data_IF_026779333502
#
_entry.id   IF_026779333502
#
_cell.length_a   1.000
_cell.length_b   1.000
_cell.length_c   1.000
_cell.angle_alpha   90.00
_cell.angle_beta   90.00
_cell.angle_gamma   90.00
#
_symmetry.space_group_name_H-M   'P 1'
#
loop_
_entity.id
_entity.type
_entity.pdbx_description
1 polymer ?
#
# COMPACT_ATOMS: atom_id res chain seq x y z
N UNK A 1 10.94 -17.58 -20.81
CA UNK A 1 11.54 -17.23 -19.42
C UNK A 1 13.05 -17.90 -19.66
N UNK A 2 13.67 -18.51 -20.88
CA UNK A 2 14.57 -19.81 -20.94
C UNK A 2 16.04 -18.50 -20.56
N UNK A 3 15.66 -17.58 -20.95
CA UNK A 3 17.34 -17.21 -20.42
C UNK A 3 17.39 -16.27 -19.04
N UNK A 4 16.21 -16.29 -18.15
CA UNK A 4 16.17 -15.87 -17.15
C UNK A 4 17.02 -17.47 -16.15
N UNK A 5 16.72 -18.34 -16.28
CA UNK A 5 17.29 -19.75 -15.76
C UNK A 5 18.69 -20.13 -16.06
N UNK A 6 18.62 -19.21 -17.61
CA UNK A 6 20.63 -19.23 -18.00
C UNK A 6 21.45 -18.28 -17.07
N UNK A 7 20.74 -17.07 -16.72
CA UNK A 7 21.25 -15.99 -16.24
C UNK A 7 21.44 -16.08 -14.17
N UNK A 8 20.66 -17.10 -13.94
CA UNK A 8 20.33 -17.10 -12.35
C UNK A 8 19.82 -18.59 -12.09
N UNK A 9 19.62 -19.42 -12.67
CA UNK A 9 19.90 -20.70 -12.79
C UNK A 9 21.31 -21.87 -12.55
N UNK A 10 20.86 -22.97 -12.08
CA UNK A 10 22.24 -24.03 -11.68
C UNK A 10 21.87 -24.86 -12.66
N UNK A 11 23.04 -25.29 -13.61
CA UNK A 11 23.26 -26.07 -14.80
C UNK A 11 23.00 -27.21 -14.47
N UNK A 12 22.04 -28.14 -14.37
CA UNK A 12 21.96 -29.60 -14.29
C UNK A 12 22.42 -30.28 -15.10
N UNK A 13 23.21 -31.20 -15.00
CA UNK A 13 24.38 -32.08 -15.74
C UNK A 13 23.08 -32.83 -16.29
N UNK A 14 22.03 -33.68 -15.64
CA UNK A 14 21.18 -34.92 -15.98
C UNK A 14 20.38 -34.85 -16.83
N UNK A 15 19.58 -33.39 -17.17
CA UNK A 15 18.59 -32.71 -18.17
C UNK A 15 18.94 -31.96 -18.89
N UNK A 16 20.80 -31.55 -19.16
CA UNK A 16 21.18 -30.67 -19.91
C UNK A 16 20.32 -29.31 -19.91
N UNK A 17 19.96 -29.03 -19.05
CA UNK A 17 18.67 -27.66 -19.29
C UNK A 17 19.25 -26.90 -17.67
N UNK A 18 19.44 -25.21 -18.10
CA UNK A 18 19.46 -24.36 -16.94
C UNK A 18 18.17 -24.37 -16.21
N UNK A 19 18.06 -24.58 -14.34
CA UNK A 19 17.09 -24.72 -14.02
C UNK A 19 17.40 -24.23 -12.80
N UNK A 20 16.11 -23.56 -12.01
CA UNK A 20 16.20 -22.82 -10.68
C UNK A 20 15.73 -24.51 -9.90
N UNK A 21 16.83 -24.47 -8.80
CA UNK A 21 16.56 -25.85 -7.69
C UNK A 21 14.84 -25.34 -7.07
N UNK A 22 14.26 -26.60 -6.96
CA UNK A 22 13.01 -26.06 -6.40
C UNK A 22 13.45 -25.76 -4.53
N UNK A 23 14.07 -25.44 -4.01
CA UNK A 23 14.72 -24.62 -2.69
C UNK A 23 14.60 -23.25 -3.16
N UNK A 24 15.36 -23.14 -3.99
CA UNK A 24 15.27 -21.74 -4.48
C UNK A 24 14.45 -20.93 -5.06
N UNK A 25 13.29 -21.44 -5.64
CA UNK A 25 12.06 -21.27 -6.33
C UNK A 25 10.99 -21.12 -4.89
N UNK A 26 11.16 -21.93 -4.02
CA UNK A 26 10.93 -21.29 -2.80
C UNK A 26 11.13 -20.50 -1.58
N UNK A 27 12.24 -19.98 -1.76
CA UNK A 27 13.10 -19.05 -1.17
C UNK A 27 12.06 -17.43 -2.37
N UNK A 28 12.26 -17.61 -3.64
CA UNK A 28 11.70 -16.41 -4.34
C UNK A 28 10.57 -16.29 -3.91
N UNK A 29 9.03 -17.11 -3.58
CA UNK A 29 8.26 -17.13 -3.22
C UNK A 29 8.07 -16.80 -2.22
N UNK A 30 8.35 -17.63 -1.40
CA UNK A 30 8.16 -17.30 0.19
C UNK A 30 8.67 -16.11 1.08
N UNK A 31 9.72 -15.95 0.56
CA UNK A 31 10.46 -14.43 0.90
C UNK A 31 9.43 -12.83 1.09
N UNK A 32 8.82 -13.29 0.15
CA UNK A 32 8.22 -11.47 -0.44
C UNK A 32 6.73 -11.66 0.73
N UNK A 33 6.22 -12.85 0.97
CA UNK A 33 5.13 -12.90 1.61
C UNK A 33 5.60 -12.36 2.96
N UNK A 34 6.99 -12.67 3.29
CA UNK A 34 7.59 -12.62 5.00
C UNK A 34 7.56 -11.47 4.98
N UNK A 35 8.37 -10.63 3.97
CA UNK A 35 8.03 -9.33 3.34
C UNK A 35 6.87 -8.77 3.69
N UNK A 36 5.60 -9.03 3.57
CA UNK A 36 4.53 -8.32 3.58
C UNK A 36 3.84 -8.06 4.65
N UNK A 37 4.43 -9.85 5.20
CA UNK A 37 3.82 -9.30 6.81
C UNK A 37 4.30 -8.66 7.94
N UNK A 38 5.93 -8.73 7.85
CA UNK A 38 6.61 -7.56 8.23
C UNK A 38 6.02 -6.36 8.58
N UNK A 39 5.85 -5.45 6.83
CA UNK A 39 5.25 -4.78 6.37
C UNK A 39 3.87 -4.23 6.68
N UNK A 40 2.82 -5.18 7.03
CA UNK A 40 1.69 -5.10 7.66
C UNK A 40 1.33 -4.65 9.40
N UNK A 41 2.80 -5.22 10.14
CA UNK A 41 3.48 -4.95 11.43
C UNK A 41 3.34 -2.99 11.49
N UNK A 42 4.54 -3.05 10.48
CA UNK A 42 5.20 -2.04 10.41
C UNK A 42 3.73 -0.61 10.19
N UNK A 43 3.18 -0.91 9.20
CA UNK A 43 2.24 -0.08 8.71
C UNK A 43 1.30 0.73 9.94
N UNK A 44 0.59 -0.54 10.99
CA UNK A 44 -0.13 0.10 12.04
C UNK A 44 0.73 1.60 12.54
N UNK A 45 1.96 1.34 13.24
CA UNK A 45 2.77 2.31 13.97
C UNK A 45 2.59 3.44 12.38
N UNK A 46 3.27 3.12 11.72
CA UNK A 46 3.26 4.44 10.89
C UNK A 46 2.41 5.46 10.13
N UNK A 47 1.30 4.50 9.90
CA UNK A 47 0.14 5.33 9.58
C UNK A 47 -0.61 6.21 11.06
N UNK A 48 -0.38 5.75 12.00
CA UNK A 48 -0.81 6.75 12.96
C UNK A 48 0.28 7.43 13.94
N UNK A 49 1.34 7.44 13.36
CA UNK A 49 2.52 8.49 13.87
C UNK A 49 2.24 9.75 13.06
N UNK A 50 2.84 9.18 11.94
CA UNK A 50 3.16 10.43 11.03
C UNK A 50 1.69 10.70 9.82
N UNK A 51 0.83 9.75 9.72
CA UNK A 51 -0.10 10.21 8.86
C UNK A 51 -0.15 9.35 7.73
N UNK A 52 -1.37 9.13 7.14
CA UNK A 52 -1.83 8.45 6.08
C UNK A 52 -0.86 9.07 4.71
N UNK A 53 -0.77 10.21 4.11
CA UNK A 53 0.03 10.24 3.09
C UNK A 53 1.65 10.16 3.25
N UNK A 54 2.09 10.83 4.24
CA UNK A 54 3.49 10.66 4.75
C UNK A 54 3.70 9.07 4.50
N UNK A 55 3.18 8.14 4.79
CA UNK A 55 3.34 6.88 5.22
C UNK A 55 3.09 6.73 3.87
N UNK A 56 1.83 7.00 3.02
CA UNK A 56 2.23 6.63 1.48
C UNK A 56 3.23 6.51 0.61
N UNK A 57 3.85 7.82 1.32
CA UNK A 57 5.57 8.45 0.35
C UNK A 57 6.64 7.47 1.18
N UNK A 58 6.33 7.41 2.43
CA UNK A 58 7.42 6.63 2.32
C UNK A 58 7.59 5.06 2.27
N UNK A 59 6.60 4.35 1.81
CA UNK A 59 6.14 3.15 1.58
C UNK A 59 6.31 3.00 -0.17
N UNK A 60 5.97 4.06 -0.92
CA UNK A 60 6.81 4.20 -2.24
C UNK A 60 8.47 4.50 -2.21
N UNK A 61 8.74 4.95 -1.45
CA UNK A 61 10.20 5.37 -1.13
C UNK A 61 10.81 3.79 -1.14
N UNK A 62 10.17 3.34 -0.56
CA UNK A 62 11.01 1.51 0.04
C UNK A 62 10.39 1.24 -1.35
N UNK A 63 9.19 1.10 -2.28
CA UNK A 63 9.12 0.83 -3.38
C UNK A 63 10.15 0.32 -4.59
N UNK A 64 10.82 1.83 -4.06
CA UNK A 64 11.70 2.46 -5.75
C UNK A 64 12.92 1.91 -4.94
N UNK A 65 13.22 2.08 -4.16
CA UNK A 65 14.45 1.00 -3.38
C UNK A 65 14.78 -0.21 -3.47
N UNK A 66 14.05 -1.19 -3.68
CA UNK A 66 13.89 -2.83 -3.45
C UNK A 66 13.08 -2.72 -5.16
N UNK A 67 12.69 -2.18 -6.24
CA UNK A 67 12.82 -2.26 -7.71
C UNK A 67 14.19 -1.85 -7.91
N UNK A 68 15.04 -0.98 -7.49
CA UNK A 68 16.10 -0.21 -8.13
C UNK A 68 17.11 -1.72 -7.94
N UNK A 69 17.40 -2.56 -6.39
CA UNK A 69 18.02 -3.40 -6.46
C UNK A 69 17.91 -4.45 -7.24
N UNK A 70 16.30 -4.94 -7.54
CA UNK A 70 15.98 -6.22 -8.27
C UNK A 70 16.45 -5.61 -10.11
N UNK A 71 16.23 -4.20 -10.27
CA UNK A 71 17.05 -3.96 -11.91
C UNK A 71 18.19 -4.54 -12.12
N UNK A 72 18.90 -3.71 -10.63
CA UNK A 72 20.17 -3.79 -10.65
C UNK A 72 20.97 -5.08 -10.29
N UNK A 73 20.19 -6.25 -10.51
CA UNK A 73 20.31 -7.32 -10.75
C UNK A 73 20.79 -8.00 -11.85
N UNK A 74 22.33 -8.20 -11.56
CA UNK A 74 23.03 -8.64 -13.31
C UNK A 74 23.44 -10.13 -13.15
N UNK A 75 23.78 -10.69 -12.31
CA UNK A 75 24.14 -12.16 -11.92
C UNK A 75 23.75 -12.82 -10.71
N UNK A 76 23.49 -12.45 -9.61
CA UNK A 76 22.97 -13.34 -8.09
C UNK A 76 21.95 -13.54 -8.04
N UNK A 77 21.16 -14.47 -7.80
CA UNK A 77 20.08 -15.00 -7.71
C UNK A 77 19.86 -13.85 -6.05
N UNK A 78 20.60 -14.33 -4.86
CA UNK A 78 20.53 -13.68 -3.61
C UNK A 78 19.96 -12.01 -3.58
N UNK A 79 20.81 -11.37 -4.41
CA UNK A 79 20.32 -9.51 -4.18
C UNK A 79 18.93 -9.18 -4.96
N UNK A 80 18.35 -10.56 -6.23
CA UNK A 80 17.32 -10.34 -6.76
C UNK A 80 16.52 -10.56 -5.40
N UNK A 81 16.72 -11.72 -4.47
CA UNK A 81 15.48 -12.14 -3.77
C UNK A 81 15.25 -11.14 -2.27
N UNK A 82 16.67 -10.29 -2.16
CA UNK A 82 16.80 -9.12 -1.19
C UNK A 82 15.54 -7.83 -1.78
N UNK A 83 15.98 -7.71 -2.97
CA UNK A 83 15.16 -6.34 -3.49
C UNK A 83 13.76 -7.04 -3.85
N UNK A 84 13.08 -8.22 -3.96
CA UNK A 84 11.95 -8.67 -3.44
C UNK A 84 11.32 -8.39 -2.07
N UNK A 85 12.37 -8.95 -0.85
CA UNK A 85 12.04 -8.41 0.05
C UNK A 85 11.57 -7.29 0.46
N UNK A 86 12.03 -6.09 0.32
CA UNK A 86 12.23 -5.02 0.21
C UNK A 86 10.80 -4.52 -0.32
N UNK A 87 10.66 -4.91 -1.65
CA UNK A 87 9.36 -3.96 -2.62
C UNK A 87 8.18 -4.79 -1.47
N UNK A 88 8.36 -5.96 -1.40
CA UNK A 88 7.19 -6.71 -0.45
C UNK A 88 6.52 -6.21 0.51
N UNK A 89 8.09 -5.55 1.49
CA UNK A 89 8.13 -5.03 2.89
C UNK A 89 6.94 -3.38 2.35
N UNK A 90 7.79 -3.47 1.13
CA UNK A 90 6.33 -1.73 0.82
C UNK A 90 4.97 -2.14 0.57
N UNK A 91 4.73 -3.22 0.05
CA UNK A 91 3.68 -3.72 -0.31
C UNK A 91 2.74 -3.87 0.90
N UNK A 92 3.27 -4.45 1.95
CA UNK A 92 2.19 -4.73 3.18
C UNK A 92 2.16 -3.53 3.44
N UNK A 93 2.87 -2.57 4.24
CA UNK A 93 2.31 -1.21 4.78
C UNK A 93 1.07 -0.76 3.61
N UNK A 94 1.14 -0.44 1.91
CA UNK A 94 0.43 -0.01 1.21
C UNK A 94 -1.21 -0.92 1.81
N UNK A 95 -1.11 -2.06 1.52
CA UNK A 95 -2.33 -2.61 1.75
C UNK A 95 -3.05 -2.52 3.21
N UNK A 96 -2.54 -1.65 3.72
CA UNK A 96 -3.35 -1.53 5.35
C UNK A 96 -3.17 -0.11 5.31
N UNK A 97 -2.38 0.72 4.82
CA UNK A 97 -3.08 2.18 4.68
C UNK A 97 -3.91 2.95 3.79
N UNK A 98 -3.98 2.14 2.37
CA UNK A 98 -4.69 2.67 1.52
C UNK A 98 -6.39 2.46 1.71
N UNK A 99 -6.97 1.07 2.25
CA UNK A 99 -8.41 0.78 2.32
C UNK A 99 -8.76 1.70 3.81
N UNK A 100 -7.87 1.90 4.29
CA UNK A 100 -7.83 2.56 5.63
C UNK A 100 -8.39 4.06 5.30
N UNK A 101 -7.31 5.04 4.51
CA UNK A 101 -7.83 6.11 3.82
C UNK A 101 -9.08 6.41 3.07
N UNK A 102 -9.59 5.26 2.35
CA UNK A 102 -10.31 5.32 1.08
C UNK A 102 -11.83 5.10 2.65
N UNK A 103 -11.30 4.27 3.31
CA UNK A 103 -12.82 3.90 4.71
C UNK A 103 -12.67 5.36 5.39
N UNK A 104 -11.92 6.46 5.43
CA UNK A 104 -12.25 7.56 6.38
C UNK A 104 -12.29 8.62 5.45
N UNK A 105 -12.40 8.87 4.27
CA UNK A 105 -12.39 9.49 2.86
C UNK A 105 -14.13 9.29 2.33
N UNK A 106 -14.97 7.81 2.54
CA UNK A 106 -15.79 7.77 1.35
C UNK A 106 -16.91 8.05 2.52
N UNK A 107 -17.46 8.74 1.52
CA UNK A 107 -18.87 9.07 2.06
C UNK A 107 -19.62 7.51 2.76
N UNK A 108 -20.29 7.44 3.34
CA UNK A 108 -21.04 5.93 4.78
C UNK A 108 -21.74 5.67 3.60
N UNK A 109 -22.37 6.15 2.42
CA UNK A 109 -23.25 5.18 1.63
C UNK A 109 -22.70 4.52 0.72
N UNK A 110 -21.73 4.84 0.11
CA UNK A 110 -20.41 4.46 -0.53
C UNK A 110 -19.28 3.63 -0.44
N UNK A 111 -18.73 3.69 0.71
CA UNK A 111 -17.56 3.24 1.35
C UNK A 111 -17.53 1.60 0.98
N UNK A 112 -18.46 0.83 0.56
CA UNK A 112 -17.86 -0.02 -0.11
C UNK A 112 -17.66 -0.18 -1.27
N UNK A 113 -18.24 0.69 -2.34
CA UNK A 113 -17.67 0.84 -3.39
C UNK A 113 -16.36 1.70 -3.51
N UNK A 114 -15.87 2.20 -2.93
CA UNK A 114 -14.51 2.69 -2.66
C UNK A 114 -13.39 1.43 -2.42
N UNK A 115 -13.82 0.96 -1.22
CA UNK A 115 -12.94 -0.10 -0.80
C UNK A 115 -12.60 -1.35 -2.09
N UNK A 116 -14.04 -1.39 -2.83
CA UNK A 116 -13.81 -2.24 -3.81
C UNK A 116 -13.15 -1.87 -4.80
N UNK A 117 -13.04 -0.60 -5.47
CA UNK A 117 -11.93 0.46 -6.05
C UNK A 117 -10.40 -0.19 -6.25
N UNK A 118 -10.14 -0.63 -5.21
CA UNK A 118 -8.98 -0.62 -4.00
C UNK A 118 -8.54 -2.43 -4.89
N UNK A 119 -10.14 -3.37 -4.35
CA UNK A 119 -9.79 -4.16 -4.71
C UNK A 119 -9.08 -5.15 -6.56
N UNK A 120 -10.20 -4.19 -7.38
CA UNK A 120 -10.54 -4.29 -8.41
C UNK A 120 -8.93 -3.54 -9.53
N UNK A 121 -8.50 -2.58 -8.50
CA UNK A 121 -6.71 -2.07 -8.87
C UNK A 121 -5.51 -2.94 -8.71
N UNK A 122 -5.97 -3.90 -7.49
CA UNK A 122 -4.59 -4.78 -7.18
C UNK A 122 -5.31 -6.19 -8.21
N UNK A 123 -6.50 -6.41 -8.75
CA UNK A 123 -6.73 -7.50 -9.75
C UNK A 123 -6.23 -7.47 -11.05
N UNK A 124 -6.40 -6.02 -11.75
CA UNK A 124 -6.28 -5.39 -13.28
C UNK A 124 -4.58 -5.36 -13.15
N UNK A 125 -4.16 -5.29 -12.22
CA UNK A 125 -2.67 -4.88 -11.79
C UNK A 125 -1.50 -6.26 -12.19
N UNK A 126 -2.49 -7.71 -11.40
CA UNK A 126 -2.02 -8.35 -11.72
C UNK A 126 -2.17 -9.42 -12.77
N UNK A 127 -3.56 -8.49 -13.75
CA UNK A 127 -3.73 -8.85 -15.48
C UNK A 127 -2.46 -8.30 -16.26
N UNK A 128 -2.43 -6.99 -16.32
CA UNK A 128 -1.58 -6.31 -16.79
C UNK A 128 0.19 -7.09 -16.74
N UNK A 129 0.43 -7.64 -15.28
CA UNK A 129 0.98 -8.34 -15.12
C UNK A 129 1.85 -9.74 -15.89
N UNK A 130 0.39 -10.67 -15.85
CA UNK A 130 0.28 -11.87 -16.50
C UNK A 130 0.68 -11.49 -17.96
N UNK A 131 0.03 -10.67 -18.73
CA UNK A 131 -0.22 -10.41 -20.06
C UNK A 131 1.25 -9.93 -20.59
N UNK A 132 1.81 -9.21 -19.88
CA UNK A 132 3.32 -8.46 -19.97
C UNK A 132 4.41 -9.84 -20.12
N UNK A 133 4.12 -10.52 -18.87
CA UNK A 133 4.68 -11.61 -18.77
C UNK A 133 4.53 -12.63 -19.99
N UNK A 134 3.31 -12.76 -20.35
CA UNK A 134 3.30 -13.74 -21.71
C UNK A 134 3.75 -13.28 -22.81
N UNK A 135 3.52 -12.16 -23.12
CA UNK A 135 4.10 -11.29 -24.44
C UNK A 135 5.48 -11.68 -24.36
N UNK A 136 6.33 -11.32 -22.93
CA UNK A 136 7.49 -11.64 -23.01
C UNK A 136 8.44 -12.63 -23.20
N UNK A 137 7.76 -14.17 -23.24
CA UNK A 137 7.74 -15.64 -22.64
C UNK A 137 8.65 -15.97 -24.43
N UNK A 138 8.43 -15.29 -25.12
CA UNK A 138 8.80 -15.87 -26.35
C UNK A 138 10.12 -15.31 -26.83
N UNK A 139 10.79 -14.32 -26.11
CA UNK A 139 12.14 -13.33 -25.83
C UNK A 139 13.13 -13.78 -25.33
N UNK A 140 14.22 -14.39 -26.52
CA UNK A 140 15.74 -14.84 -25.79
C UNK A 140 16.28 -14.09 -25.26
N UNK A 141 15.85 -12.71 -25.20
CA UNK A 141 16.98 -11.65 -24.41
C UNK A 141 16.89 -11.16 -23.17
N UNK A 142 18.23 -10.50 -22.33
CA UNK A 142 18.15 -10.58 -20.89
C UNK A 142 17.11 -9.11 -20.50
N UNK A 143 16.16 -9.05 -22.05
CA UNK A 143 15.71 -7.27 -21.92
C UNK A 143 14.19 -8.17 -21.15
N UNK A 144 14.10 -9.17 -21.68
CA UNK A 144 12.26 -10.32 -21.45
C UNK A 144 11.72 -10.04 -20.07
N UNK A 145 13.30 -10.27 -18.97
CA UNK A 145 12.46 -10.35 -17.81
C UNK A 145 12.77 -8.99 -17.07
N UNK A 146 13.93 -7.88 -17.24
CA UNK A 146 14.48 -6.46 -17.25
C UNK A 146 13.23 -6.09 -17.44
N UNK A 147 12.60 -5.80 -18.16
CA UNK A 147 11.45 -5.04 -18.83
C UNK A 147 10.12 -4.83 -17.49
N UNK A 148 9.83 -6.47 -17.37
CA UNK A 148 9.04 -7.04 -16.24
C UNK A 148 9.01 -5.96 -14.93
N UNK A 149 10.32 -6.30 -14.61
CA UNK A 149 11.05 -5.57 -13.52
C UNK A 149 11.30 -3.97 -13.35
N UNK A 150 11.43 -3.54 -14.65
CA UNK A 150 11.56 -1.66 -14.75
C UNK A 150 9.99 -1.24 -15.11
N UNK A 151 9.33 -1.79 -15.61
CA UNK A 151 7.88 -1.73 -15.64
C UNK A 151 6.96 -1.14 -13.93
N UNK A 152 7.30 -1.70 -12.84
CA UNK A 152 7.02 -1.64 -12.01
C UNK A 152 7.23 -0.38 -11.24
N UNK A 153 8.61 0.27 -11.43
CA UNK A 153 8.77 1.61 -11.41
C UNK A 153 7.37 2.45 -11.45
N UNK A 154 6.68 2.57 -12.63
CA UNK A 154 5.35 3.17 -13.02
C UNK A 154 5.27 3.26 -11.70
N UNK A 155 4.28 2.81 -11.33
CA UNK A 155 2.90 2.85 -9.96
C UNK A 155 3.88 3.21 -8.90
N UNK A 156 4.72 2.92 -8.67
CA UNK A 156 5.50 3.86 -7.22
C UNK A 156 5.85 5.25 -7.56
N UNK A 157 6.16 5.61 -8.62
CA UNK A 157 5.86 6.60 -9.20
C UNK A 157 5.15 8.06 -9.24
N UNK A 158 4.20 7.01 -9.87
CA UNK A 158 2.58 7.69 -9.47
C UNK A 158 2.56 7.67 -8.76
N UNK A 159 2.69 7.14 -7.36
CA UNK A 159 2.45 7.14 -6.09
C UNK A 159 3.11 8.61 -5.52
N UNK A 160 4.47 8.35 -5.67
CA UNK A 160 4.89 9.60 -5.19
C UNK A 160 4.27 11.09 -5.32
N UNK A 161 4.31 10.69 -7.24
CA UNK A 161 3.26 12.59 -7.70
C UNK A 161 2.09 12.53 -6.95
N UNK A 162 1.67 11.68 -7.43
CA UNK A 162 -0.11 11.90 -6.45
C UNK A 162 -0.33 12.30 -5.04
N UNK A 163 0.85 11.99 -4.16
CA UNK A 163 0.72 12.55 -2.57
C UNK A 163 1.04 13.58 -2.54
N UNK A 164 1.41 13.92 -3.78
CA UNK A 164 1.35 15.47 -3.41
C UNK A 164 0.19 16.14 -3.46
N UNK A 165 -0.66 15.77 -3.93
CA UNK A 165 -2.06 16.40 -4.34
C UNK A 165 -3.17 15.93 -3.15
N UNK A 166 -3.31 14.62 -2.50
CA UNK A 166 -3.87 13.75 -1.40
C UNK A 166 -3.88 14.50 -0.57
N UNK A 167 -5.04 15.41 -0.02
CA UNK A 167 -5.17 15.69 1.10
C UNK A 167 -5.21 14.75 2.31
N UNK A 168 -4.69 14.99 3.38
CA UNK A 168 -3.92 14.24 4.30
C UNK A 168 -5.69 13.36 5.16
N UNK A 169 -5.55 12.50 5.69
CA UNK A 169 -7.22 12.11 6.43
C UNK A 169 -7.75 12.64 7.41
N UNK A 170 -8.71 13.21 7.34
CA UNK A 170 -9.64 14.29 8.38
C UNK A 170 -9.95 13.35 9.93
N UNK A 171 -10.30 11.99 9.97
CA UNK A 171 -9.94 11.21 10.72
C UNK A 171 -8.73 11.64 11.92
N UNK A 172 -7.22 11.16 10.74
CA UNK A 172 -6.40 11.32 11.73
C UNK A 172 -5.66 12.49 11.87
N UNK A 173 -6.50 14.10 10.80
CA UNK A 173 -6.49 15.70 11.27
C UNK A 173 -6.75 15.63 12.71
N UNK A 174 -7.93 15.55 12.91
CA UNK A 174 -8.49 15.06 14.52
C UNK A 174 -7.75 14.55 15.40
N UNK A 175 -7.06 13.24 15.04
CA UNK A 175 -6.80 12.35 16.49
C UNK A 175 -5.32 12.83 16.95
N UNK A 176 -4.72 14.18 15.77
CA UNK A 176 -3.59 14.89 16.29
C UNK A 176 -3.76 16.25 16.88
N UNK A 177 -5.72 16.58 17.23
CA UNK A 177 -5.88 17.67 17.36
C UNK A 177 -5.87 19.19 16.47
N UNK A 178 -5.85 18.52 15.02
CA UNK A 178 -5.66 20.10 13.97
C UNK A 178 -6.98 19.67 13.27
N UNK A 179 -8.30 20.13 14.05
CA UNK A 179 -9.90 19.79 13.55
C UNK A 179 -9.75 21.14 12.59
N UNK A 180 -9.18 22.34 12.31
CA UNK A 180 -9.44 23.23 11.65
C UNK A 180 -9.18 22.72 9.91
N UNK A 181 -7.67 22.38 10.05
CA UNK A 181 -7.87 21.48 9.30
C UNK A 181 -8.54 20.20 8.57
N UNK A 182 -9.17 19.72 9.22
CA UNK A 182 -9.78 18.49 9.33
C UNK A 182 -10.90 19.29 8.30
N UNK A 183 -12.00 19.88 8.97
CA UNK A 183 -12.70 20.48 8.40
C UNK A 183 -12.65 21.65 7.26
N UNK A 184 -11.49 21.97 6.42
CA UNK A 184 -10.71 22.54 5.57
C UNK A 184 -10.91 21.13 4.47
N UNK A 185 -9.92 19.78 4.68
CA UNK A 185 -10.19 18.67 4.27
C UNK A 185 -11.68 17.90 3.57
N UNK A 186 -12.17 18.50 4.95
CA UNK A 186 -13.97 17.84 4.54
C UNK A 186 -14.76 18.78 3.82
N UNK A 187 -14.26 19.88 3.81
CA UNK A 187 -14.91 20.83 2.58
C UNK A 187 -14.19 20.59 1.50
N UNK A 188 -13.35 20.38 1.28
CA UNK A 188 -12.92 20.13 -0.16
C UNK A 188 -13.47 18.70 -0.79
N UNK A 189 -13.45 17.76 0.49
CA UNK A 189 -13.70 16.14 0.20
C UNK A 189 -15.66 16.25 -0.36
N UNK A 190 -16.19 16.77 0.57
CA UNK A 190 -17.66 16.99 0.29
C UNK A 190 -18.30 18.38 -0.30
N UNK A 191 -17.96 18.95 -1.19
CA UNK A 191 -18.25 19.86 -2.27
C UNK A 191 -19.48 20.20 -2.54
N UNK A 192 -20.18 20.85 -2.13
CA UNK A 192 -21.76 20.93 -2.17
C UNK A 192 -22.45 20.80 -0.49
N UNK A 193 -21.57 19.93 0.31
CA UNK A 193 -22.84 19.95 1.52
C UNK A 193 -22.63 21.35 2.19
N UNK A 194 -23.93 21.40 2.84
CA UNK A 194 -23.80 22.59 3.86
C UNK A 194 -22.69 23.01 5.22
N UNK A 195 -22.09 23.91 5.64
CA UNK A 195 -20.97 24.11 6.59
C UNK A 195 -21.61 23.23 7.71
N UNK A 196 -23.01 23.45 8.59
CA UNK A 196 -23.28 22.95 9.55
C UNK A 196 -23.24 21.53 9.36
N UNK A 197 -23.54 20.48 8.41
CA UNK A 197 -23.35 19.25 8.64
C UNK A 197 -21.95 18.48 8.18
N UNK A 198 -21.35 19.45 7.70
CA UNK A 198 -19.81 19.29 7.82
C UNK A 198 -19.06 18.79 9.80
N UNK A 199 -19.71 20.42 9.94
CA UNK A 199 -19.12 20.87 11.71
C UNK A 199 -19.63 19.45 12.42
N UNK A 200 -20.83 18.83 12.34
CA UNK A 200 -21.37 17.90 12.71
C UNK A 200 -20.39 16.70 12.37
N UNK A 201 -20.35 16.38 11.35
CA UNK A 201 -19.31 15.05 11.15
C UNK A 201 -18.06 15.12 11.21
N UNK A 202 -17.52 16.65 11.89
CA UNK A 202 -16.05 16.56 12.82
C UNK A 202 -16.54 16.28 14.31
N UNK A 203 -17.49 16.55 15.06
CA UNK A 203 -17.75 15.92 16.08
C UNK A 203 -18.28 14.59 16.30
N UNK A 204 -18.72 14.16 15.64
CA UNK A 204 -18.81 12.48 15.26
C UNK A 204 -17.60 11.63 15.07
N UNK A 205 -16.85 12.27 14.26
CA UNK A 205 -15.30 11.71 14.19
C UNK A 205 -14.70 11.78 15.55
N UNK A 206 -14.52 13.21 15.77
CA UNK A 206 -14.04 13.68 17.24
C UNK A 206 -14.58 12.31 18.42
N UNK A 207 -15.85 12.32 18.29
CA UNK A 207 -16.08 11.52 18.92
C UNK A 207 -16.14 9.77 19.34
N UNK A 208 -16.18 9.79 17.91
CA UNK A 208 -15.68 8.11 17.79
C UNK A 208 -13.95 7.75 17.68
N UNK A 209 -13.16 8.88 17.98
CA UNK A 209 -11.54 8.77 17.86
C UNK A 209 -11.35 8.75 19.83
N UNK A 210 -12.04 9.63 20.72
CA UNK A 210 -12.69 9.42 21.85
C UNK A 210 -12.80 8.19 22.24
N UNK A 211 -13.65 7.59 21.61
CA UNK A 211 -14.36 6.23 22.15
C UNK A 211 -12.92 5.08 21.99
N UNK A 212 -12.21 4.85 20.92
CA UNK A 212 -11.32 4.28 20.67
C UNK A 212 -9.90 4.54 21.62
N UNK A 213 -9.46 5.90 22.04
CA UNK A 213 -8.78 6.36 22.80
C UNK A 213 -8.85 6.23 24.46
N UNK A 214 -10.02 6.04 24.76
CA UNK A 214 -10.35 6.16 26.40
C UNK A 214 -11.20 5.06 26.57
N UNK A 215 -12.01 4.61 26.20
CA UNK A 215 -12.73 3.09 25.77
C UNK A 215 -13.77 3.47 26.56
N UNK A 216 -14.69 2.31 26.36
CA UNK A 216 -16.19 2.62 26.98
C UNK A 216 -16.05 2.43 28.55
N UNK A 217 -15.40 2.42 29.31
CA UNK A 217 -15.45 2.54 30.65
C UNK A 217 -15.63 3.86 31.43
N UNK A 218 -14.36 4.52 30.70
CA UNK A 218 -14.95 6.15 31.01
C UNK A 218 -15.71 7.14 30.89
N UNK A 219 -16.20 6.87 29.31
CA UNK A 219 -17.20 7.60 28.61
C UNK A 219 -18.38 7.34 29.75
N UNK A 220 -18.81 6.49 30.00
CA UNK A 220 -20.03 5.62 30.45
C UNK A 220 -20.08 7.11 32.20
N UNK A 221 -19.05 7.10 32.53
CA UNK A 221 -19.11 7.87 33.62
C UNK A 221 -19.31 9.47 33.63
N UNK A 222 -18.75 9.75 32.45
CA UNK A 222 -18.76 11.65 32.30
C UNK A 222 -20.22 11.53 31.68
N UNK A 223 -21.24 11.79 32.24
CA UNK A 223 -22.84 12.51 32.31
C UNK A 223 -23.03 13.79 31.34
N UNK A 224 -21.69 14.55 31.30
CA UNK A 224 -21.85 15.70 31.21
C UNK A 224 -21.69 16.04 28.95
N UNK A 225 -22.15 14.66 28.18
CA UNK A 225 -22.09 15.19 26.92
C UNK A 225 -23.42 14.50 26.52
N UNK A 226 -24.76 13.91 27.12
CA UNK A 226 -25.39 13.57 26.45
C UNK A 226 -26.98 14.70 26.24
N UNK A 227 -26.26 16.09 26.31
CA UNK A 227 -27.41 17.48 26.19
C UNK A 227 -27.04 18.04 24.65
N UNK A 228 -26.70 17.40 23.80
CA UNK A 228 -26.43 17.75 22.77
C UNK A 228 -27.28 17.43 21.51
N UNK A 229 -27.74 16.51 21.58
CA UNK A 229 -29.04 15.59 21.12
C UNK A 229 -30.53 15.69 21.19
N UNK A 230 -30.98 16.68 21.22
CA UNK A 230 -32.71 17.28 21.47
C UNK A 230 -32.25 18.56 20.46
#
# INVERSE_FOLDING_TARGET
MKQFQKDFGVFNAETQAWGIPATWQSIGSGTPTAGIAIGTLIAGYVGNKFGRIKAFWFAAAIALVGILIQATSMSSYWQLVVGRIVNALSMGIICNIIPICQGEVAPASLRGSFVNTYQFMLLFGALIAVIVNWAMNERSDQWAYRLVIILQFVIPTIMVVGGFILPESPRWLISQGRDREAVEVLKYLRRGTPDAVIEKEVVLIGQSVLWKLVGPRVLMSTRRFWWVSR
#
